data_IF_455622473871
#
_entry.id   IF_455622473871
#
_cell.length_a   1.000
_cell.length_b   1.000
_cell.length_c   1.000
_cell.angle_alpha   90.00
_cell.angle_beta   90.00
_cell.angle_gamma   90.00
#
_symmetry.space_group_name_H-M   'P 1'
#
loop_
_entity.id
_entity.type
_entity.pdbx_description
1 polymer ?
#
# COMPACT_ATOMS: atom_id res chain seq x y z
N UNK A 1 -9.56 37.36 -12.74
CA UNK A 1 -9.30 36.51 -11.74
C UNK A 1 -9.63 35.55 -12.55
N UNK A 2 -7.89 34.70 -12.80
CA UNK A 2 -8.29 33.68 -13.65
C UNK A 2 -7.56 32.65 -12.87
N UNK A 3 -8.36 31.36 -13.18
CA UNK A 3 -8.29 30.06 -12.44
C UNK A 3 -6.91 30.04 -13.05
N UNK A 4 -6.47 29.54 -11.71
CA UNK A 4 -4.68 28.60 -12.08
C UNK A 4 -5.00 27.16 -11.46
N UNK A 5 -4.94 26.10 -12.86
CA UNK A 5 -4.49 24.96 -13.07
C UNK A 5 -4.37 24.03 -12.13
N UNK A 6 -5.01 22.68 -12.38
CA UNK A 6 -4.51 21.68 -11.25
C UNK A 6 -3.19 20.99 -11.67
N UNK A 7 -1.90 21.23 -10.49
CA UNK A 7 -0.90 20.36 -10.51
C UNK A 7 -1.12 18.96 -10.20
N UNK A 8 -0.80 17.90 -11.17
CA UNK A 8 -0.72 16.41 -10.86
C UNK A 8 0.10 16.41 -9.64
N UNK A 9 0.13 15.34 -8.91
CA UNK A 9 0.90 14.98 -7.81
C UNK A 9 2.35 15.34 -7.28
N UNK A 10 2.64 15.83 -6.56
CA UNK A 10 4.13 16.04 -6.02
C UNK A 10 4.54 14.27 -6.04
N UNK A 11 5.49 13.84 -6.83
CA UNK A 11 6.26 12.73 -6.33
C UNK A 11 7.08 12.83 -5.12
N UNK A 12 6.76 12.10 -3.75
CA UNK A 12 7.58 11.93 -2.67
C UNK A 12 6.90 11.88 -1.56
N UNK A 13 5.49 11.31 -1.62
CA UNK A 13 4.52 10.98 -0.21
C UNK A 13 3.79 9.38 -0.83
N UNK A 14 3.96 8.79 0.35
CA UNK A 14 2.73 7.80 0.40
C UNK A 14 1.57 8.13 0.15
N UNK A 15 0.74 8.43 -1.11
CA UNK A 15 -0.35 8.56 -1.20
C UNK A 15 -1.33 7.41 -0.67
N UNK A 16 -1.49 7.50 0.64
CA UNK A 16 -2.26 5.61 1.15
C UNK A 16 -3.90 6.04 0.07
N UNK A 17 -3.76 5.95 -1.25
CA UNK A 17 -4.91 5.69 -1.98
C UNK A 17 -5.99 4.14 -1.98
N UNK A 18 -6.56 4.71 -0.96
CA UNK A 18 -7.79 3.91 -0.58
C UNK A 18 -8.83 3.55 -1.40
N UNK A 19 -8.64 2.79 -2.55
CA UNK A 19 -9.71 2.88 -3.52
C UNK A 19 -9.98 1.17 -4.31
N UNK A 20 -10.89 1.00 -4.40
CA UNK A 20 -10.85 -0.42 -5.12
C UNK A 20 -10.84 -0.03 -6.76
N UNK A 21 -9.54 -0.63 -7.19
CA UNK A 21 -9.37 -0.83 -8.87
C UNK A 21 -8.69 -1.94 -8.67
N UNK A 22 -9.49 -2.55 -10.34
CA UNK A 22 -8.95 -3.41 -11.03
C UNK A 22 -7.33 -3.44 -12.12
N UNK A 23 -7.79 -2.32 -12.83
CA UNK A 23 -6.93 -1.72 -13.74
C UNK A 23 -6.51 -0.11 -13.64
N UNK A 24 -5.45 0.54 -13.98
CA UNK A 24 -5.11 1.34 -14.70
C UNK A 24 -6.00 2.68 -15.37
N UNK A 25 -6.83 2.02 -16.19
CA UNK A 25 -8.10 2.73 -16.95
C UNK A 25 -9.46 3.29 -16.65
N UNK A 26 -9.61 2.78 -14.98
CA UNK A 26 -10.83 3.16 -14.10
C UNK A 26 -9.91 4.44 -13.36
N UNK A 27 -8.92 5.03 -12.99
CA UNK A 27 -7.89 6.45 -12.41
C UNK A 27 -9.02 7.40 -14.05
N UNK A 28 -9.14 7.48 -14.86
CA UNK A 28 -9.14 8.34 -15.65
C UNK A 28 -11.01 8.83 -15.70
N UNK A 29 -11.34 7.66 -15.48
CA UNK A 29 -13.18 8.03 -16.09
C UNK A 29 -13.47 8.32 -14.44
N UNK A 30 -13.40 8.21 -13.61
CA UNK A 30 -13.36 8.26 -12.50
C UNK A 30 -13.27 9.71 -11.44
N UNK A 31 -12.55 10.86 -12.06
CA UNK A 31 -12.50 12.17 -11.57
C UNK A 31 -14.13 12.72 -11.96
N UNK A 32 -14.37 11.77 -12.97
CA UNK A 32 -15.98 12.69 -13.36
C UNK A 32 -17.10 12.22 -12.46
N UNK A 33 -17.19 11.24 -11.30
CA UNK A 33 -17.78 10.77 -10.35
C UNK A 33 -17.73 11.28 -9.16
N UNK A 34 -17.05 12.33 -8.40
CA UNK A 34 -16.70 12.34 -7.24
C UNK A 34 -16.65 11.49 -5.59
N UNK A 35 -15.78 10.62 -6.22
CA UNK A 35 -15.23 9.74 -5.32
C UNK A 35 -14.15 10.03 -4.75
N UNK A 36 -14.32 10.78 -3.65
CA UNK A 36 -13.39 11.45 -2.23
C UNK A 36 -12.33 10.07 -2.05
N UNK A 37 -11.18 10.24 -2.93
CA UNK A 37 -9.62 9.49 -2.43
C UNK A 37 -9.38 10.38 -1.10
N UNK A 38 -9.22 9.46 -0.23
CA UNK A 38 -8.71 9.79 1.24
C UNK A 38 -7.37 9.47 0.88
N UNK A 39 -6.43 10.56 1.67
CA UNK A 39 -4.72 10.76 1.56
C UNK A 39 -4.40 11.16 2.46
N UNK A 40 -3.56 10.08 3.53
CA UNK A 40 -2.91 11.14 4.59
C UNK A 40 -1.29 10.47 4.05
N UNK A 41 -0.66 11.96 4.37
CA UNK A 41 0.65 12.15 4.40
C UNK A 41 1.22 11.39 5.33
N UNK A 42 2.29 10.34 5.38
CA UNK A 42 2.87 9.44 6.68
C UNK A 42 4.69 9.62 6.48
N UNK A 43 5.42 10.10 6.79
CA UNK A 43 6.24 9.87 7.04
C UNK A 43 7.47 8.71 7.74
N UNK A 44 6.73 8.68 9.22
CA UNK A 44 7.49 7.33 9.74
C UNK A 44 8.95 7.97 10.14
N UNK A 45 9.53 7.10 10.96
CA UNK A 45 10.89 7.27 11.48
C UNK A 45 11.62 6.59 10.01
N UNK A 46 12.95 6.87 9.89
CA UNK A 46 14.18 6.40 9.10
C UNK A 46 14.36 5.00 9.82
N UNK A 47 14.60 3.70 8.68
CA UNK A 47 14.59 2.63 9.37
C UNK A 47 13.84 1.56 9.92
N UNK A 48 12.19 2.68 10.70
CA UNK A 48 11.81 1.95 10.98
C UNK A 48 10.55 1.35 10.10
N UNK A 49 9.73 -0.29 10.71
CA UNK A 49 8.87 -0.99 10.24
C UNK A 49 7.66 -0.36 10.56
N UNK A 50 6.70 -0.22 9.91
CA UNK A 50 5.11 0.10 10.11
C UNK A 50 4.64 -1.00 9.80
N UNK A 51 3.32 -1.52 10.29
CA UNK A 51 2.47 -2.27 10.03
C UNK A 51 0.96 -1.49 8.80
N UNK A 52 1.10 -2.21 7.46
CA UNK A 52 0.70 -1.01 6.83
C UNK A 52 -1.47 -2.12 6.71
N UNK A 53 -1.21 -3.15 6.47
CA UNK A 53 -2.32 -3.90 6.32
C UNK A 53 -2.14 -5.36 7.66
N UNK A 54 -2.92 -4.80 8.70
CA UNK A 54 -3.68 -6.74 9.30
C UNK A 54 -4.67 -7.29 9.36
N UNK A 55 -5.05 -8.21 9.08
CA UNK A 55 -6.50 -8.40 9.11
C UNK A 55 -5.90 -10.46 9.48
N UNK A 56 -7.04 -10.85 10.26
CA UNK A 56 -6.64 -12.69 10.07
C UNK A 56 -5.88 -13.29 8.75
N UNK A 57 -4.78 -13.68 9.38
CA UNK A 57 -3.75 -14.61 8.53
C UNK A 57 -3.14 -13.92 7.54
N UNK A 58 -3.11 -12.26 8.04
CA UNK A 58 -2.46 -11.86 6.74
C UNK A 58 -1.79 -10.28 7.71
N UNK A 59 -0.45 -10.15 7.35
CA UNK A 59 0.06 -9.04 8.11
C UNK A 59 0.55 -8.74 6.67
N UNK A 60 1.23 -7.09 6.38
CA UNK A 60 2.02 -6.77 5.86
C UNK A 60 2.56 -5.59 6.26
N UNK A 61 3.64 -5.88 6.30
CA UNK A 61 5.08 -4.16 7.05
C UNK A 61 5.54 -4.08 6.00
N UNK A 62 6.04 -2.70 5.95
CA UNK A 62 6.54 -1.78 5.40
C UNK A 62 7.86 -1.18 6.01
N UNK A 63 9.36 -1.45 5.55
CA UNK A 63 10.44 -0.40 5.86
C UNK A 63 10.42 1.34 5.28
N UNK A 64 10.25 2.13 6.33
CA UNK A 64 10.47 3.57 5.55
C UNK A 64 11.91 4.01 5.77
N UNK A 65 12.64 4.16 4.75
CA UNK A 65 13.98 5.35 5.15
C UNK A 65 13.72 6.42 4.78
N UNK A 66 14.81 7.25 5.02
CA UNK A 66 15.12 8.32 4.87
C UNK A 66 15.84 8.38 3.49
N UNK A 67 15.11 9.19 2.35
CA UNK A 67 15.82 9.94 1.51
C UNK A 67 15.26 10.80 1.47
N UNK A 68 16.48 11.66 0.34
CA UNK A 68 16.21 13.15 -0.15
C UNK A 68 16.05 13.17 -1.59
N UNK A 69 15.30 13.75 -2.74
CA UNK A 69 15.09 14.45 -4.05
C UNK A 69 14.90 15.72 -4.08
N UNK A 70 15.18 16.21 -5.35
CA UNK A 70 15.35 17.87 -5.38
C UNK A 70 13.91 17.93 -6.50
N UNK A 71 13.02 19.37 -6.14
CA UNK A 71 12.00 19.66 -6.55
C UNK A 71 12.28 20.45 -8.22
N UNK A 72 11.62 20.31 -9.26
CA UNK A 72 11.27 20.67 -10.31
C UNK A 72 11.21 22.19 -10.62
N UNK A 73 10.39 22.30 -9.77
CA UNK A 73 9.62 23.83 -8.98
C UNK A 73 9.65 23.92 -7.47
N UNK A 74 9.99 24.86 -6.92
CA UNK A 74 11.09 25.85 -7.20
C UNK A 74 11.99 24.36 -7.55
N UNK A 75 13.40 25.55 -8.25
CA UNK A 75 13.96 24.44 -9.10
C UNK A 75 14.98 24.18 -8.01
N UNK A 76 15.66 22.86 -7.78
CA UNK A 76 16.59 21.98 -6.95
C UNK A 76 17.05 22.70 -5.67
N UNK A 77 15.12 22.79 -5.26
CA UNK A 77 14.87 23.19 -3.71
C UNK A 77 14.95 21.24 -3.72
N UNK A 78 15.72 21.09 -2.23
CA UNK A 78 15.99 19.58 -2.03
C UNK A 78 14.71 19.31 -0.69
N UNK A 79 14.10 18.37 -0.82
CA UNK A 79 13.41 18.06 0.41
C UNK A 79 13.60 16.97 1.16
N UNK A 80 14.11 16.85 1.77
CA UNK A 80 14.16 15.18 2.73
C UNK A 80 12.62 15.02 3.34
N UNK A 81 12.54 13.62 2.87
CA UNK A 81 11.58 12.84 3.35
C UNK A 81 11.79 11.52 3.75
N UNK A 82 10.97 10.45 4.00
CA UNK A 82 10.96 9.08 3.62
C UNK A 82 10.06 8.35 2.55
N UNK A 83 10.75 7.12 2.57
CA UNK A 83 9.76 6.60 1.77
C UNK A 83 9.65 4.87 2.04
N UNK A 84 8.78 4.27 1.48
CA UNK A 84 8.77 2.90 1.88
C UNK A 84 9.80 2.39 0.96
N UNK A 85 10.67 1.36 1.29
CA UNK A 85 11.50 1.03 0.70
C UNK A 85 11.81 -0.37 0.50
N UNK A 86 11.23 -1.46 1.09
CA UNK A 86 11.31 -2.62 1.24
C UNK A 86 9.56 -3.02 2.11
N UNK A 87 8.98 -4.16 1.16
CA UNK A 87 8.02 -5.02 1.89
C UNK A 87 7.99 -6.00 2.58
N UNK A 88 7.53 -6.85 3.83
CA UNK A 88 7.19 -7.95 4.26
C UNK A 88 5.95 -8.47 4.11
N UNK A 89 5.65 -9.63 3.78
CA UNK A 89 4.14 -10.25 3.68
C UNK A 89 4.97 -11.11 5.02
N UNK A 90 3.38 -11.75 5.67
CA UNK A 90 3.54 -12.71 6.25
C UNK A 90 1.50 -13.23 5.76
N UNK A 91 1.51 -14.99 5.64
CA UNK A 91 0.29 -14.62 5.27
C UNK A 91 0.14 -16.39 5.80
N UNK A 92 -1.40 -16.79 6.42
CA UNK A 92 -1.66 -18.36 6.09
C UNK A 92 -2.40 -18.82 5.49
N UNK A 93 -2.68 -19.44 4.15
CA UNK A 93 -3.62 -20.67 3.71
C UNK A 93 -5.13 -20.42 4.60
N UNK A 94 -5.94 -19.96 3.67
CA UNK A 94 -7.40 -20.50 4.48
C UNK A 94 -7.94 -21.72 4.16
N UNK A 95 -6.58 -23.02 3.49
CA UNK A 95 -7.57 -23.96 3.30
C UNK A 95 -6.44 -24.83 4.25
N UNK A 96 -5.15 -25.07 4.12
CA UNK A 96 -4.16 -25.92 5.24
C UNK A 96 -4.11 -25.34 6.70
N UNK A 97 -4.11 -23.63 6.58
CA UNK A 97 -3.07 -22.91 7.62
C UNK A 97 -1.86 -23.19 7.74
N UNK A 98 -1.27 -23.39 6.64
CA UNK A 98 0.00 -23.18 6.17
C UNK A 98 0.62 -21.90 6.13
N UNK A 99 1.97 -21.53 6.82
CA UNK A 99 2.48 -20.00 6.82
C UNK A 99 3.18 -20.05 5.39
N UNK A 100 3.15 -18.86 4.91
CA UNK A 100 3.94 -18.31 3.73
C UNK A 100 4.16 -16.88 4.23
N UNK A 101 5.85 -16.44 4.07
CA UNK A 101 6.22 -15.79 4.00
C UNK A 101 6.65 -14.86 3.02
N UNK A 102 6.80 -13.31 2.59
CA UNK A 102 7.18 -13.01 0.96
C UNK A 102 8.33 -11.82 1.69
N UNK A 103 9.07 -11.96 1.41
CA UNK A 103 10.37 -10.56 1.32
C UNK A 103 10.69 -10.15 -0.17
N UNK A 104 10.39 -8.69 -0.13
CA UNK A 104 10.54 -7.44 -1.60
C UNK A 104 11.26 -6.33 -1.09
N UNK A 105 12.43 -6.88 -1.26
CA UNK A 105 13.96 -5.78 -1.04
C UNK A 105 14.28 -5.30 -1.89
N UNK A 106 13.58 -4.55 -2.67
CA UNK A 106 14.54 -4.05 -4.18
C UNK A 106 15.73 -3.10 -3.91
N UNK A 107 15.79 -2.81 -2.49
CA UNK A 107 16.78 -1.61 -2.08
C UNK A 107 18.25 -2.54 -1.95
N UNK A 108 18.15 -4.17 -0.96
CA UNK A 108 19.35 -4.73 -1.33
C UNK A 108 19.88 -5.16 -1.91
N UNK A 109 19.23 -5.42 -3.23
CA UNK A 109 19.92 -5.38 -4.68
C UNK A 109 20.76 -5.08 -5.55
N UNK A 110 20.57 -3.43 -4.44
CA UNK A 110 21.40 -1.69 -5.19
C UNK A 110 22.82 -2.00 -4.30
N UNK A 111 22.80 -2.80 -3.28
CA UNK A 111 24.01 -2.54 -2.35
C UNK A 111 25.10 -3.90 -2.69
N UNK A 112 24.62 -4.82 -3.55
CA UNK A 112 25.44 -6.21 -3.46
C UNK A 112 25.28 -6.43 -4.98
N UNK A 113 26.00 -5.32 -5.82
CA UNK A 113 25.77 -5.62 -7.80
C UNK A 113 26.53 -7.06 -8.37
N UNK A 114 26.95 -8.18 -7.12
CA UNK A 114 27.83 -8.92 -7.92
C UNK A 114 26.88 -10.50 -7.59
N UNK A 115 26.10 -10.85 -7.43
CA UNK A 115 25.32 -12.01 -6.65
C UNK A 115 24.59 -12.32 -7.37
N UNK A 116 23.83 -13.81 -7.94
CA UNK A 116 22.97 -14.14 -8.33
C UNK A 116 21.39 -13.41 -7.55
N UNK A 117 20.90 -13.31 -6.51
CA UNK A 117 20.23 -12.20 -5.68
C UNK A 117 19.92 -11.09 -6.82
N UNK A 118 20.76 -10.62 -7.60
CA UNK A 118 20.16 -9.33 -9.18
C UNK A 118 19.23 -10.45 -9.58
N UNK A 119 18.56 -11.29 -10.12
CA UNK A 119 17.96 -11.95 -11.06
C UNK A 119 16.69 -12.08 -9.59
N UNK A 120 16.80 -12.16 -8.28
CA UNK A 120 15.77 -12.47 -7.80
C UNK A 120 14.44 -11.21 -7.41
N UNK A 121 13.32 -11.18 -7.48
CA UNK A 121 12.60 -9.98 -7.22
C UNK A 121 11.94 -10.17 -6.03
N UNK A 122 11.51 -10.71 -5.62
CA UNK A 122 10.88 -11.50 -4.34
C UNK A 122 11.86 -12.93 -3.38
N UNK A 123 11.40 -13.19 -2.62
CA UNK A 123 11.98 -14.36 -1.59
C UNK A 123 10.76 -14.93 -1.41
N UNK A 124 10.29 -16.45 -1.24
CA UNK A 124 8.95 -16.39 -0.51
C UNK A 124 9.40 -17.85 0.24
N UNK A 125 9.56 -17.95 1.49
CA UNK A 125 9.37 -18.60 2.66
C UNK A 125 8.32 -19.70 2.63
N UNK A 126 8.48 -20.83 2.71
CA UNK A 126 7.11 -22.06 2.97
C UNK A 126 7.23 -22.69 4.25
N UNK A 127 6.06 -22.83 5.00
CA UNK A 127 5.95 -23.51 6.00
C UNK A 127 7.25 -24.82 6.53
N UNK A 128 7.49 -25.39 5.20
CA UNK A 128 8.30 -26.58 5.23
C UNK A 128 10.05 -26.15 5.50
N UNK A 129 10.28 -24.50 5.99
CA UNK A 129 11.58 -23.64 5.83
C UNK A 129 12.33 -23.81 4.21
N UNK A 130 11.94 -24.17 3.42
CA UNK A 130 12.62 -23.63 1.81
C UNK A 130 12.02 -22.56 1.73
N UNK A 131 12.95 -21.84 0.60
CA UNK A 131 13.06 -20.40 0.49
C UNK A 131 13.02 -20.48 -0.98
N UNK A 132 12.20 -19.87 -2.18
CA UNK A 132 12.01 -19.91 -3.48
C UNK A 132 12.43 -18.37 -3.98
N UNK A 133 13.07 -17.81 -4.40
CA UNK A 133 13.65 -17.08 -5.13
C UNK A 133 12.47 -16.54 -6.56
N UNK A 134 12.19 -15.55 -6.69
CA UNK A 134 10.95 -15.24 -7.74
C UNK A 134 12.12 -14.18 -8.64
N UNK A 135 11.43 -14.49 -10.17
CA UNK A 135 12.20 -13.80 -10.88
C UNK A 135 11.20 -13.01 -11.34
N UNK A 136 11.60 -11.69 -12.45
CA UNK A 136 10.51 -10.84 -13.01
C UNK A 136 10.15 -11.90 -14.48
N UNK A 137 8.93 -12.50 -14.40
CA UNK A 137 7.88 -13.50 -15.26
C UNK A 137 7.38 -14.83 -14.25
N UNK A 138 8.01 -15.31 -13.34
CA UNK A 138 8.18 -16.17 -12.35
C UNK A 138 6.55 -15.81 -11.32
N UNK A 139 5.68 -16.75 -10.91
CA UNK A 139 4.75 -16.67 -9.82
C UNK A 139 5.31 -18.32 -9.34
N UNK A 140 4.31 -18.59 -8.28
CA UNK A 140 4.04 -19.36 -7.29
C UNK A 140 3.01 -20.13 -6.55
N UNK A 141 2.06 -20.31 -6.30
CA UNK A 141 0.77 -20.90 -5.62
C UNK A 141 1.03 -21.53 -4.78
N UNK A 142 0.65 -21.56 -3.47
CA UNK A 142 0.64 -22.57 -2.55
C UNK A 142 -0.79 -22.52 -2.28
N UNK A 143 -1.61 -23.39 -2.49
CA UNK A 143 -2.61 -23.22 -2.35
C UNK A 143 -4.18 -22.39 -2.84
N UNK A 144 -4.29 -21.11 -1.92
CA UNK A 144 -5.47 -20.70 -2.04
C UNK A 144 -4.26 -19.03 -1.86
N UNK A 145 -3.26 -19.19 -2.05
CA UNK A 145 -1.87 -18.03 -2.17
C UNK A 145 -1.51 -18.11 -3.56
N UNK A 146 -1.29 -16.87 -3.85
CA UNK A 146 -0.82 -16.84 -5.56
C UNK A 146 -0.15 -15.61 -5.68
N UNK A 147 1.78 -15.66 -5.85
CA UNK A 147 2.75 -14.85 -5.85
C UNK A 147 3.10 -14.95 -7.04
N UNK A 148 3.06 -13.27 -7.91
CA UNK A 148 3.64 -13.44 -8.62
C UNK A 148 4.90 -12.16 -8.99
N UNK A 149 5.79 -12.08 -9.68
CA UNK A 149 6.52 -10.80 -10.25
C UNK A 149 6.71 -10.56 -11.71
N UNK A 150 6.07 -9.54 -11.88
CA UNK A 150 6.67 -9.11 -13.20
C UNK A 150 7.50 -7.38 -13.53
N UNK A 151 7.83 -6.99 -14.30
CA UNK A 151 8.26 -5.69 -15.14
C UNK A 151 7.31 -5.16 -15.77
N UNK A 152 6.87 -3.71 -15.29
CA UNK A 152 5.94 -3.48 -16.17
C UNK A 152 6.71 -1.60 -16.59
N UNK A 153 6.52 -1.70 -17.94
CA UNK A 153 6.94 -0.09 -18.45
C UNK A 153 6.83 0.76 -18.68
N UNK A 154 6.69 2.01 -18.05
CA UNK A 154 5.63 2.97 -18.69
C UNK A 154 6.42 4.13 -19.12
N UNK A 155 5.63 4.31 -20.17
CA UNK A 155 6.59 6.10 -21.04
C UNK A 155 5.79 6.74 -20.52
N UNK A 156 6.57 7.92 -20.43
CA UNK A 156 6.36 9.13 -20.03
C UNK A 156 5.73 9.75 -21.41
N UNK A 157 5.06 10.90 -21.20
CA UNK A 157 4.89 12.05 -22.45
C UNK A 157 6.33 12.52 -23.32
N UNK A 158 7.51 12.30 -22.69
CA UNK A 158 8.26 13.46 -22.70
C UNK A 158 9.47 11.62 -23.67
N UNK A 159 8.80 10.69 -23.55
CA UNK A 159 9.67 9.61 -23.77
C UNK A 159 10.59 9.10 -23.24
N UNK A 160 10.77 9.24 -21.98
CA UNK A 160 11.11 8.37 -20.64
C UNK A 160 10.46 7.54 -20.70
N UNK A 161 11.19 6.42 -19.99
CA UNK A 161 11.11 4.65 -20.14
C UNK A 161 11.53 4.41 -19.01
N UNK A 162 10.16 4.37 -17.73
CA UNK A 162 10.42 3.94 -16.09
C UNK A 162 10.25 2.51 -16.45
N UNK A 163 11.08 1.62 -16.24
CA UNK A 163 10.96 0.16 -15.47
C UNK A 163 10.78 -0.13 -14.59
N UNK A 164 9.52 -0.49 -13.62
CA UNK A 164 8.83 -0.88 -12.10
C UNK A 164 8.71 -2.50 -12.21
N UNK A 165 9.62 -2.98 -10.97
CA UNK A 165 9.47 -4.28 -10.82
C UNK A 165 8.09 -4.55 -9.66
N UNK A 166 6.55 -5.27 -10.00
CA UNK A 166 5.89 -5.78 -9.48
C UNK A 166 5.63 -6.73 -8.99
N UNK A 167 5.91 -6.88 -7.54
CA UNK A 167 4.86 -7.87 -6.66
C UNK A 167 3.50 -7.80 -6.61
N UNK A 168 3.11 -8.94 -6.97
CA UNK A 168 1.62 -9.49 -7.08
C UNK A 168 1.63 -10.26 -5.98
N UNK A 169 0.57 -10.29 -5.14
CA UNK A 169 -0.05 -11.36 -4.00
C UNK A 169 -1.68 -11.68 -3.58
N UNK A 170 -1.59 -12.41 -3.90
CA UNK A 170 -3.38 -12.66 -3.88
C UNK A 170 -3.80 -14.03 -3.13
N UNK A 171 -4.23 -13.58 -1.62
CA UNK A 171 -4.96 -14.85 -0.78
C UNK A 171 -6.40 -14.64 -1.21
N UNK A 172 -7.37 -15.82 -0.10
CA UNK A 172 -8.50 -16.07 -0.07
C UNK A 172 -9.26 -14.50 -0.30
N UNK A 173 -8.62 -13.55 0.66
CA UNK A 173 -9.27 -12.47 1.09
C UNK A 173 -9.01 -11.49 0.60
N UNK A 174 -7.80 -10.90 -0.40
CA UNK A 174 -6.81 -9.82 -0.34
C UNK A 174 -6.08 -10.00 -1.69
N UNK A 175 -5.90 -9.11 -2.33
CA UNK A 175 -5.11 -8.47 -3.36
C UNK A 175 -4.03 -7.13 -3.22
N UNK A 176 -2.86 -7.85 -3.02
CA UNK A 176 -1.98 -6.71 -2.95
C UNK A 176 -0.78 -6.52 -3.97
N UNK A 177 -0.21 -5.47 -4.37
CA UNK A 177 0.79 -4.95 -4.82
C UNK A 177 1.25 -4.36 -4.24
N UNK A 178 2.80 -4.51 -4.79
CA UNK A 178 3.35 -3.94 -4.01
C UNK A 178 4.61 -3.65 -5.26
N UNK A 179 4.97 -2.10 -5.64
CA UNK A 179 5.28 -1.37 -7.17
C UNK A 179 6.79 -0.88 -6.68
N UNK A 180 8.10 -1.07 -6.86
CA UNK A 180 8.81 -0.99 -6.75
C UNK A 180 9.98 0.21 -8.18
N UNK A 181 9.71 1.44 -7.64
CA UNK A 181 9.84 2.27 -8.92
C UNK A 181 10.93 3.63 -7.92
N UNK A 182 11.84 4.18 -9.17
CA UNK A 182 13.09 4.99 -9.27
C UNK A 182 12.14 6.39 -8.14
N UNK A 183 13.01 6.43 -6.99
CA UNK A 183 13.09 7.93 -6.91
C UNK A 183 13.49 8.69 -7.81
N UNK A 184 12.73 9.36 -8.19
CA UNK A 184 12.73 10.77 -8.98
C UNK A 184 13.68 11.76 -8.43
N UNK A 185 14.67 12.33 -9.19
CA UNK A 185 16.05 13.14 -8.71
C UNK A 185 16.06 12.89 -7.11
N UNK A 186 16.57 11.39 -7.07
CA UNK A 186 17.03 11.43 -5.94
C UNK A 186 18.32 11.79 -5.45
N UNK A 187 18.73 12.08 -4.42
CA UNK A 187 20.59 12.61 -4.50
C UNK A 187 20.79 10.68 -3.95
N UNK A 188 20.74 9.89 -3.75
CA UNK A 188 20.71 8.34 -4.25
C UNK A 188 20.57 7.70 -4.96
N UNK A 189 21.29 7.78 -6.61
CA UNK A 189 21.46 7.16 -7.45
C UNK A 189 20.57 5.84 -7.25
N UNK A 190 19.85 5.12 -7.97
CA UNK A 190 19.05 4.19 -7.88
C UNK A 190 17.89 3.62 -7.02
N UNK A 191 18.68 4.60 -5.73
CA UNK A 191 17.26 4.24 -4.27
C UNK A 191 16.00 4.43 -5.41
N UNK A 192 15.32 3.13 -5.16
CA UNK A 192 13.81 2.98 -5.14
C UNK A 192 12.70 2.96 -3.89
N UNK A 193 11.68 3.57 -4.39
CA UNK A 193 10.55 3.47 -3.23
C UNK A 193 9.66 2.24 -3.83
N UNK A 194 8.39 1.75 -2.86
CA UNK A 194 7.80 0.45 -3.13
C UNK A 194 6.48 1.41 -3.08
N UNK A 195 5.70 1.20 -4.26
CA UNK A 195 4.40 1.64 -3.60
C UNK A 195 3.46 0.84 -3.45
N UNK A 196 2.36 0.73 -2.47
CA UNK A 196 1.89 -0.20 -2.27
C UNK A 196 0.29 0.14 -2.53
N UNK A 197 -0.46 -1.41 -2.69
CA UNK A 197 -1.59 -0.77 -3.02
C UNK A 197 -2.54 -2.38 -2.48
N UNK A 198 -3.72 -1.97 -1.97
CA UNK A 198 -4.39 -2.99 -1.43
C UNK A 198 -6.31 -3.14 -1.92
N UNK A 199 -6.78 -4.35 -2.40
CA UNK A 199 -7.91 -4.78 -2.62
C UNK A 199 -8.73 -5.87 -2.20
N UNK A 200 -9.21 -5.44 -0.73
CA UNK A 200 -10.03 -6.77 -0.55
C UNK A 200 -10.79 -7.21 -1.80
N UNK A 201 -11.00 -9.15 -1.43
CA UNK A 201 -11.30 -9.61 -2.46
C UNK A 201 -12.80 -10.05 -2.19
N UNK A 202 -13.02 -9.73 -0.95
CA UNK A 202 -14.40 -10.34 -0.41
C UNK A 202 -14.89 -8.87 0.61
N UNK A 203 -15.94 -8.83 1.12
CA UNK A 203 -16.37 -7.72 2.25
C UNK A 203 -14.84 -7.77 3.40
N UNK A 204 -14.78 -7.12 3.77
CA UNK A 204 -13.66 -7.25 4.66
C UNK A 204 -13.88 -7.13 6.29
N UNK A 205 -15.25 -6.57 6.18
CA UNK A 205 -16.18 -7.06 7.46
C UNK A 205 -17.19 -7.93 7.69
N UNK A 206 -17.10 -8.85 6.36
CA UNK A 206 -17.96 -9.99 6.43
C UNK A 206 -17.17 -11.08 7.70
N UNK A 207 -18.14 -11.86 8.18
CA UNK A 207 -17.43 -12.88 9.01
C UNK A 207 -16.19 -13.87 8.19
N UNK A 208 -15.44 -14.13 8.74
CA UNK A 208 -14.19 -15.40 8.49
C UNK A 208 -15.08 -16.20 8.13
N UNK A 209 -14.65 -16.96 7.10
CA UNK A 209 -15.14 -18.44 6.50
C UNK A 209 -14.96 -19.08 7.81
N UNK A 210 -13.55 -19.54 8.31
CA UNK A 210 -12.93 -20.47 9.17
C UNK A 210 -14.14 -19.73 10.60
N UNK A 211 -13.83 -19.03 11.31
CA UNK A 211 -14.37 -18.55 12.35
C UNK A 211 -15.78 -18.15 12.82
N UNK A 212 -16.36 -17.80 11.73
CA UNK A 212 -17.56 -17.18 11.59
C UNK A 212 -17.72 -15.65 12.58
N UNK A 213 -16.47 -15.33 12.77
CA UNK A 213 -16.25 -14.26 13.47
C UNK A 213 -16.16 -12.61 12.55
N UNK A 214 -16.21 -11.47 13.17
CA UNK A 214 -15.86 -10.06 11.88
C UNK A 214 -14.55 -10.13 12.85
N UNK A 215 -12.96 -9.68 12.16
CA UNK A 215 -11.91 -9.07 11.99
C UNK A 215 -11.92 -8.08 11.33
N UNK A 216 -12.17 -6.70 11.86
CA UNK A 216 -12.34 -5.59 10.81
C UNK A 216 -10.57 -5.59 10.79
N UNK A 217 -10.36 -5.05 10.00
CA UNK A 217 -8.62 -5.06 9.14
C UNK A 217 -8.06 -3.63 10.33
N UNK A 218 -7.26 -3.77 10.11
CA UNK A 218 -6.21 -2.53 10.51
C UNK A 218 -4.28 -2.26 10.49
N UNK A 219 -3.73 -1.40 10.79
CA UNK A 219 -2.26 -0.63 9.82
C UNK A 219 -2.67 0.42 9.94
N UNK A 220 -1.50 1.40 8.95
CA UNK A 220 -1.88 2.42 8.68
C UNK A 220 -2.83 2.66 7.68
N UNK A 221 -3.07 1.92 6.90
CA UNK A 221 -3.62 1.69 5.56
C UNK A 221 -5.18 0.65 5.78
N UNK A 222 -4.82 -0.70 6.32
CA UNK A 222 -5.65 -1.90 6.62
C UNK A 222 -7.23 -0.73 7.78
N UNK A 223 -6.89 -0.02 8.38
CA UNK A 223 -7.77 0.92 9.15
C UNK A 223 -9.01 1.45 8.15
N UNK A 224 -8.40 1.89 7.32
CA UNK A 224 -9.71 2.66 6.20
C UNK A 224 -10.50 1.37 5.24
N UNK A 225 -10.72 0.70 5.96
CA UNK A 225 -11.32 -0.77 5.53
C UNK A 225 -12.40 -0.98 6.18
N UNK A 226 -12.62 -0.45 7.28
CA UNK A 226 -13.60 -0.30 8.75
C UNK A 226 -14.80 0.08 8.24
N UNK A 227 -15.48 0.61 7.30
CA UNK A 227 -17.12 0.71 6.87
C UNK A 227 -17.37 2.20 7.19
N UNK A 228 -16.84 2.87 7.82
CA UNK A 228 -17.10 3.99 8.20
C UNK A 228 -17.12 5.36 6.86
N UNK A 229 -16.78 4.91 5.71
CA UNK A 229 -16.96 5.94 4.69
C UNK A 229 -15.88 7.22 5.57
N UNK A 230 -15.24 7.27 6.20
CA UNK A 230 -14.91 8.84 7.01
C UNK A 230 -13.26 8.80 6.15
N UNK A 231 -13.27 9.66 5.63
CA UNK A 231 -11.98 10.45 4.95
C UNK A 231 -11.62 11.36 5.54
N UNK A 232 -10.37 11.49 6.16
CA UNK A 232 -9.58 12.57 6.86
C UNK A 232 -8.36 12.98 5.74
N UNK A 233 -8.02 14.62 5.52
CA UNK A 233 -7.32 14.82 4.74
C UNK A 233 -6.33 16.03 5.95
N UNK A 234 -5.07 15.49 5.98
CA UNK A 234 -3.56 16.14 6.28
C UNK A 234 -3.41 16.48 5.20
N UNK A 235 -2.84 17.67 4.88
CA UNK A 235 -2.04 17.97 3.79
C UNK A 235 -0.45 19.02 4.11
N UNK A 236 0.50 18.51 4.78
CA UNK A 236 1.51 19.49 5.60
C UNK A 236 1.65 20.65 4.56
N UNK A 237 2.15 20.25 3.60
CA UNK A 237 2.97 21.18 2.68
C UNK A 237 2.42 22.24 1.73
N UNK A 238 1.29 22.18 1.49
CA UNK A 238 1.11 23.46 0.96
C UNK A 238 1.63 24.75 1.07
N UNK A 239 1.15 24.84 2.34
CA UNK A 239 1.56 26.34 2.83
C UNK A 239 3.09 26.88 3.01
N UNK A 240 3.70 25.96 3.34
CA UNK A 240 5.72 26.46 3.10
C UNK A 240 5.99 26.73 1.80
N UNK A 241 5.06 26.70 0.62
CA UNK A 241 5.32 27.19 -0.41
C UNK A 241 6.24 28.27 -0.88
N UNK A 242 5.37 29.36 -0.03
CA UNK A 242 5.28 30.57 -0.27
C UNK A 242 7.16 31.41 0.71
N UNK A 243 7.46 30.21 1.78
CA UNK A 243 8.42 30.69 2.45
C UNK A 243 9.74 30.47 2.45
N UNK A 244 9.97 29.31 1.30
CA UNK A 244 11.38 28.70 0.79
C UNK A 244 12.82 29.88 0.62
N UNK A 245 13.14 30.50 2.10
CA UNK A 245 14.37 31.11 1.91
C UNK A 245 14.91 30.27 1.94
N UNK A 246 15.01 28.92 2.28
CA UNK A 246 16.01 28.12 2.17
C UNK A 246 15.79 26.84 1.28
N UNK A 247 17.29 26.28 0.93
CA UNK A 247 17.35 25.43 -0.34
C UNK A 247 16.88 23.79 -0.24
N UNK A 248 16.59 24.03 1.23
CA UNK A 248 16.40 22.80 2.03
C UNK A 248 14.87 22.20 2.76
N UNK A 249 14.11 21.62 2.84
CA UNK A 249 12.94 21.28 3.14
C UNK A 249 13.06 20.28 3.75
N UNK A 250 12.41 19.67 5.57
CA UNK A 250 12.13 18.27 5.80
C UNK A 250 10.58 18.05 5.54
N UNK A 251 9.89 17.10 5.94
CA UNK A 251 8.85 16.30 5.87
C UNK A 251 8.87 16.49 7.51
N UNK A 252 7.17 16.63 8.21
CA UNK A 252 7.54 15.46 9.54
C UNK A 252 5.94 15.28 9.46
N UNK A 253 5.11 15.33 8.50
CA UNK A 253 3.63 14.61 9.22
C UNK A 253 4.03 12.95 9.16
N UNK A 254 2.69 12.49 10.41
CA UNK A 254 2.90 11.34 10.58
C UNK A 254 1.27 10.68 10.74
N UNK A 255 0.68 11.35 9.93
CA UNK A 255 -1.04 11.36 9.44
C UNK A 255 -1.86 11.38 10.70
N UNK A 256 -1.58 11.83 11.62
CA UNK A 256 -2.59 12.52 12.71
C UNK A 256 -3.40 12.50 12.51
N UNK A 257 -4.39 12.44 13.22
CA UNK A 257 -6.05 12.87 12.53
C UNK A 257 -6.50 11.56 11.34
N UNK A 258 -6.19 11.12 10.96
CA UNK A 258 -6.35 10.40 9.87
C UNK A 258 -6.08 9.02 9.54
N UNK A 259 -5.00 8.50 11.10
CA UNK A 259 -5.30 7.35 11.56
C UNK A 259 -5.49 6.96 13.13
N UNK A 260 -6.05 5.99 14.02
CA UNK A 260 -5.96 5.83 15.16
C UNK A 260 -4.92 5.78 16.18
N UNK A 261 -4.77 6.32 16.90
CA UNK A 261 -4.07 6.45 17.83
C UNK A 261 -2.60 7.41 17.30
N UNK A 262 -1.48 7.17 17.06
CA UNK A 262 -0.28 7.85 16.51
C UNK A 262 0.58 7.09 16.03
N UNK A 263 1.58 7.49 15.21
CA UNK A 263 2.50 6.68 14.08
C UNK A 263 2.92 5.53 14.70
N UNK A 264 3.60 5.80 15.81
CA UNK A 264 4.17 4.91 16.94
C UNK A 264 3.47 3.77 17.25
N UNK A 265 2.28 3.68 17.12
CA UNK A 265 1.32 2.83 17.74
C UNK A 265 1.35 1.63 16.64
N UNK A 266 1.88 1.80 15.22
CA UNK A 266 1.94 1.00 14.38
C UNK A 266 3.34 0.15 13.97
N UNK A 267 4.14 0.66 14.62
CA UNK A 267 5.87 0.12 14.73
C UNK A 267 5.74 -1.32 14.84
N UNK A 268 6.32 -2.02 13.87
CA UNK A 268 6.52 -3.50 14.27
C UNK A 268 8.06 -3.89 14.43
N UNK A 269 8.34 -4.72 15.31
CA UNK A 269 10.05 -4.47 15.57
C UNK A 269 11.00 -5.52 14.54
N UNK A 270 9.89 -5.95 14.03
CA UNK A 270 10.86 -7.31 13.15
C UNK A 270 9.92 -7.27 11.65
N UNK A 271 10.50 -7.54 10.76
CA UNK A 271 10.14 -7.58 9.56
C UNK A 271 8.72 -8.28 9.15
N UNK A 272 8.66 -9.56 9.52
CA UNK A 272 7.61 -10.69 10.05
C UNK A 272 6.77 -10.36 10.92
N UNK A 273 7.06 -9.67 11.61
CA UNK A 273 6.71 -9.44 13.04
C UNK A 273 5.17 -8.82 13.03
N UNK A 274 4.01 -9.54 13.94
CA UNK A 274 3.03 -9.54 13.70
C UNK A 274 2.36 -8.55 15.24
N UNK A 275 3.45 -8.46 15.93
CA UNK A 275 3.03 -7.63 17.55
C UNK A 275 2.99 -6.25 17.40
N UNK A 276 2.10 -5.44 17.69
CA UNK A 276 1.84 -4.35 17.76
C UNK A 276 0.68 -3.62 18.08
N UNK A 277 -0.18 -2.61 18.29
CA UNK A 277 -0.86 -2.12 19.17
C UNK A 277 -2.09 -2.60 18.89
N UNK A 278 -2.66 -2.63 17.52
CA UNK A 278 -3.62 -2.82 16.96
C UNK A 278 -3.68 -4.11 15.82
N UNK A 279 -2.60 -4.83 16.38
CA UNK A 279 -2.79 -6.34 15.86
C UNK A 279 -3.80 -6.96 15.09
N UNK A 280 -3.98 -7.46 14.15
CA UNK A 280 -5.30 -8.66 13.79
C UNK A 280 -4.81 -9.85 13.22
N UNK A 281 -3.50 -10.35 13.34
CA UNK A 281 -3.29 -11.74 12.68
C UNK A 281 -3.55 -12.53 12.77
N UNK A 282 -3.56 -12.90 14.43
CA UNK A 282 -3.72 -14.21 14.92
C UNK A 282 -5.67 -13.89 15.42
N UNK A 283 -6.23 -12.31 15.47
CA UNK A 283 -7.08 -12.40 16.18
C UNK A 283 -8.39 -13.16 15.41
N UNK A 284 -9.02 -13.24 16.91
CA UNK A 284 -10.43 -14.30 16.18
C UNK A 284 -11.48 -13.13 15.90
N UNK A 285 -11.44 -12.24 17.08
CA UNK A 285 -12.89 -11.25 16.83
C UNK A 285 -11.51 -9.47 16.92
N UNK A 286 -12.55 -8.78 15.60
CA UNK A 286 -11.91 -7.39 16.39
C UNK A 286 -12.64 -6.19 15.34
N UNK A 287 -13.64 -5.36 16.03
CA UNK A 287 -13.93 -4.08 15.89
C UNK A 287 -13.29 -3.18 14.84
N UNK A 288 -13.41 -2.60 13.96
CA UNK A 288 -13.00 -1.49 12.94
C UNK A 288 -12.71 -0.75 14.08
N UNK A 289 -12.05 0.39 13.56
CA UNK A 289 -11.24 1.21 14.12
C UNK A 289 -12.20 1.79 14.73
N UNK A 290 -12.08 2.99 15.93
CA UNK A 290 -13.10 4.28 16.75
C UNK A 290 -12.67 5.36 15.87
N UNK A 291 -13.39 5.96 14.67
CA UNK A 291 -13.59 7.02 14.44
C UNK A 291 -14.17 8.20 15.30
N UNK A 292 -14.08 8.49 16.82
CA UNK A 292 -14.09 9.06 17.36
C UNK A 292 -13.02 9.98 17.94
N UNK A 293 -12.19 9.02 17.95
CA UNK A 293 -10.90 9.32 18.32
C UNK A 293 -9.82 9.39 17.11
N UNK A 294 -10.21 10.09 16.05
CA UNK A 294 -9.56 10.74 15.16
C UNK A 294 -9.80 12.23 15.12
N UNK A 295 -8.43 12.63 14.93
CA UNK A 295 -8.58 14.04 15.41
C UNK A 295 -8.53 15.13 14.01
N UNK A 296 -9.01 14.39 13.29
CA UNK A 296 -8.64 15.45 11.59
C UNK A 296 -10.11 15.62 11.34
N UNK A 297 -10.05 16.67 10.36
CA UNK A 297 -11.56 16.87 10.06
C UNK A 297 -12.25 16.33 9.02
N UNK A 298 -13.54 15.70 9.74
CA UNK A 298 -13.88 14.78 9.39
C UNK A 298 -14.95 14.54 7.83
N UNK A 299 -14.50 14.15 6.90
CA UNK A 299 -15.31 14.17 5.40
C UNK A 299 -16.29 13.00 5.59
N UNK A 300 -17.26 13.16 5.31
CA UNK A 300 -18.26 11.74 4.91
C UNK A 300 -17.89 11.30 3.21
N UNK A 301 -17.51 10.48 3.09
CA UNK A 301 -17.51 10.38 1.61
C UNK A 301 -18.75 10.10 0.78
N UNK A 302 -19.28 10.88 -0.44
CA UNK A 302 -20.70 10.99 -0.22
C UNK A 302 -20.79 9.50 -1.20
N UNK A 303 -21.29 8.40 -0.84
CA UNK A 303 -22.30 7.13 -1.84
C UNK A 303 -21.56 6.24 -0.78
N UNK A 304 -22.62 4.79 -0.12
CA UNK A 304 -22.78 4.34 0.51
C UNK A 304 -21.84 2.94 -0.35
N UNK A 305 -20.85 2.64 0.30
CA UNK A 305 -19.89 1.73 -0.78
C UNK A 305 -20.27 0.21 -0.31
N UNK A 306 -21.14 0.08 -0.02
CA UNK A 306 -21.84 -1.50 -0.41
C UNK A 306 -22.65 -1.41 -1.54
N UNK A 307 -22.37 -1.28 -2.76
CA UNK A 307 -22.37 -2.04 -3.65
C UNK A 307 -23.03 -3.16 -3.79
N UNK A 308 -24.14 -3.41 -3.74
CA UNK A 308 -24.94 -4.79 -3.26
C UNK A 308 -24.22 -6.33 -4.09
N UNK A 309 -23.28 -7.11 -4.20
CA UNK A 309 -23.70 -8.35 -4.50
C UNK A 309 -24.51 -8.79 -4.58
N UNK A 310 -25.44 -8.63 -5.93
CA UNK A 310 -26.59 -9.55 -6.69
C UNK A 310 -25.99 -10.98 -6.58
N UNK A 311 -26.04 -11.64 -5.95
CA UNK A 311 -26.32 -13.09 -5.67
C UNK A 311 -27.64 -13.15 -6.17
N UNK A 312 -27.77 -14.07 -7.48
CA UNK A 312 -28.70 -14.57 -8.48
C UNK A 312 -28.09 -15.28 -9.41
N UNK A 313 -28.62 -16.73 -9.09
CA UNK A 313 -28.61 -17.87 -9.63
C UNK A 313 -30.03 -17.64 -10.32
N UNK A 314 -29.52 -18.07 -11.81
CA UNK A 314 -30.80 -18.48 -12.63
C UNK A 314 -30.23 -19.11 -13.78
N UNK A 315 -30.92 -20.76 -13.63
CA UNK A 315 -31.12 -21.91 -14.65
C UNK A 315 -31.59 -21.09 -16.16
N UNK A 316 -31.24 -22.43 -17.02
CA UNK A 316 -31.80 -23.07 -18.06
C UNK A 316 -32.17 -22.17 -19.24
N UNK A 317 -31.44 -22.86 -20.05
CA UNK A 317 -32.09 -23.26 -21.60
C UNK A 317 -31.80 -22.77 -22.65
N UNK A 318 -31.10 -22.30 -23.71
CA UNK A 318 -31.65 -22.95 -24.98
C UNK A 318 -32.57 -22.33 -25.75
N UNK A 319 -32.73 -22.20 -27.43
CA UNK A 319 -31.39 -22.20 -28.19
C UNK A 319 -31.67 -21.15 -29.55
N UNK A 320 -30.61 -21.40 -30.24
CA UNK A 320 -30.63 -20.93 -31.57
C UNK A 320 -31.91 -20.42 -32.15
N UNK A 321 -31.86 -19.04 -32.82
CA UNK A 321 -31.55 -19.30 -34.50
C UNK A 321 -30.35 -18.31 -34.99
#
# INVERSE_FOLDING_TARGET
MQECGYYPGIPGFLQVKTGYFANFADFAAKNALGLALVSADFRGEDGAIYAMLHHCGLAVNAQFEACAFLLDSPPDLKVRGTFVTDVWLRMVSELSGSLVRVEFTPNVRLAFPKSDVRSQAATVYLADGKAKGLRPGESLTVEDISISVANTTTTSRNGHVAVAEVLRVRTAGWAINATARLIWRSVVRGKRQVDLSFAPLRDPLAPQPKTQTVVAPHGLVGQSFDGDNIADHYRELWWRQSSFKAKEITTEAQAEGAIEGSGDDYKVVDAFGVDFKYRRFDAREAAPRNADLLAGTKRVAAGTMFMKAKAGAEAAARPRF
#
